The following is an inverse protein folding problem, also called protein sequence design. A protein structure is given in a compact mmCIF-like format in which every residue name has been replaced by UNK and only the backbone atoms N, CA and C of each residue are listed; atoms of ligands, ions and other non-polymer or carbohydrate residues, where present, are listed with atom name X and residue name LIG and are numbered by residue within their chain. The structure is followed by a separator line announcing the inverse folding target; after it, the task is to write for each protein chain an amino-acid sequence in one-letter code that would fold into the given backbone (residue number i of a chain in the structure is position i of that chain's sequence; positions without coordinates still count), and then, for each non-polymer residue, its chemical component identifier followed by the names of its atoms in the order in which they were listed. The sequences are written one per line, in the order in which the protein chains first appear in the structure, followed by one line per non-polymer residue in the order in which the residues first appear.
data_IF_944869330899
#
_entry.id   IF_944869330899
#
_cell.length_a   1.000
_cell.length_b   1.000
_cell.length_c   1.000
_cell.angle_alpha   90.00
_cell.angle_beta   90.00
_cell.angle_gamma   90.00
#
_symmetry.space_group_name_H-M   'P 1'
#
loop_
_entity.id
_entity.type
_entity.pdbx_description
1 polymer ?
#
# COMPACT_ATOMS: atom_id res chain seq x y z
N UNK A 1 -4.09 1.98 8.90
CA UNK A 1 -5.24 1.21 7.90
C UNK A 1 -6.19 2.53 8.02
N UNK A 2 -6.49 3.17 6.53
CA UNK A 2 -7.15 4.52 6.53
C UNK A 2 -8.75 3.89 6.77
N UNK A 3 -9.38 3.60 7.65
CA UNK A 3 -10.87 3.28 7.85
C UNK A 3 -11.54 4.42 7.14
N UNK A 4 -12.00 4.23 5.96
CA UNK A 4 -13.09 5.24 5.20
C UNK A 4 -14.04 4.28 5.88
N UNK A 5 -15.32 5.59 5.75
CA UNK A 5 -15.98 5.42 6.03
C UNK A 5 -17.14 4.76 4.44
N UNK A 6 -17.67 3.72 4.54
CA UNK A 6 -18.55 3.66 3.21
C UNK A 6 -19.35 4.53 3.28
N UNK A 7 -19.63 5.14 1.80
CA UNK A 7 -20.58 6.02 1.38
C UNK A 7 -22.00 5.19 1.53
N UNK A 8 -22.93 6.49 2.11
CA UNK A 8 -24.05 6.23 2.43
C UNK A 8 -25.15 5.92 1.29
N UNK A 9 -25.23 5.17 -0.06
CA UNK A 9 -25.09 4.77 -1.03
C UNK A 9 -24.95 3.60 -1.66
N UNK A 10 -25.34 3.09 -2.79
CA UNK A 10 -25.26 1.49 -3.12
C UNK A 10 -24.02 2.20 -4.55
N UNK A 11 -22.91 1.01 -4.45
CA UNK A 11 -22.22 1.28 -5.39
C UNK A 11 -22.35 1.55 -6.47
N UNK A 12 -21.63 2.16 -7.40
CA UNK A 12 -21.64 2.38 -8.56
C UNK A 12 -21.20 1.17 -9.82
N UNK A 13 -19.86 0.44 -9.28
CA UNK A 13 -19.78 -1.05 -9.98
C UNK A 13 -19.91 -1.46 -8.80
N UNK A 14 -20.18 -2.80 -9.13
CA UNK A 14 -20.04 -4.07 -8.44
C UNK A 14 -19.58 -5.26 -8.92
N UNK A 15 -18.11 -5.97 -9.02
CA UNK A 15 -17.36 -7.24 -9.59
C UNK A 15 -17.74 -8.15 -8.26
N UNK A 16 -18.07 -9.44 -8.90
CA UNK A 16 -18.06 -10.71 -8.12
C UNK A 16 -17.32 -11.77 -9.13
N UNK A 17 -16.50 -13.32 -8.22
CA UNK A 17 -16.08 -14.00 -9.16
C UNK A 17 -15.45 -14.77 -7.23
N UNK A 18 -15.49 -16.71 -8.03
CA UNK A 18 -15.01 -17.42 -6.96
C UNK A 18 -13.28 -17.89 -7.88
N UNK A 19 -12.24 -18.23 -6.64
CA UNK A 19 -11.50 -18.97 -6.91
C UNK A 19 -11.28 -20.53 -6.37
N UNK A 20 -11.18 -21.48 -7.05
CA UNK A 20 -11.31 -22.90 -6.52
C UNK A 20 -9.87 -23.16 -6.44
N UNK A 21 -10.03 -24.48 -5.69
CA UNK A 21 -8.34 -24.56 -5.33
C UNK A 21 -7.56 -25.00 -6.67
N UNK A 22 -6.42 -25.21 -6.80
CA UNK A 22 -5.70 -25.50 -7.61
C UNK A 22 -5.48 -24.01 -8.50
N UNK A 23 -5.80 -22.20 -8.04
CA UNK A 23 -5.57 -21.59 -8.95
C UNK A 23 -4.71 -20.94 -7.87
N UNK A 24 -4.02 -20.97 -6.83
CA UNK A 24 -3.50 -20.29 -5.84
C UNK A 24 -1.99 -19.82 -6.77
N UNK A 25 -1.70 -18.58 -6.07
CA UNK A 25 -0.84 -17.88 -6.98
C UNK A 25 -0.58 -17.51 -8.97
N UNK A 26 -2.14 -17.49 -8.93
CA UNK A 26 -2.42 -16.78 -10.16
C UNK A 26 -2.55 -15.59 -9.84
N UNK A 27 -2.32 -14.97 -11.22
CA UNK A 27 -3.01 -12.93 -10.96
C UNK A 27 -3.71 -12.99 -11.89
N UNK A 28 -4.73 -12.48 -11.42
CA UNK A 28 -5.98 -12.25 -12.01
C UNK A 28 -6.57 -10.89 -12.38
N UNK A 29 -6.59 -10.24 -13.71
CA UNK A 29 -6.79 -8.96 -14.25
C UNK A 29 -8.54 -8.87 -14.25
N UNK A 30 -9.34 -8.57 -13.38
CA UNK A 30 -10.90 -8.31 -13.31
C UNK A 30 -11.26 -6.54 -14.33
N UNK A 31 -11.24 -6.11 -15.14
CA UNK A 31 -11.47 -5.01 -15.98
C UNK A 31 -12.80 -4.46 -15.12
N UNK A 32 -12.69 -3.38 -14.88
CA UNK A 32 -13.93 -2.11 -14.70
C UNK A 32 -13.79 -0.87 -15.67
N UNK A 33 -14.63 -0.29 -15.81
CA UNK A 33 -14.44 0.97 -16.84
C UNK A 33 -14.41 2.31 -15.72
N UNK A 34 -13.84 3.35 -15.60
CA UNK A 34 -13.87 4.44 -15.10
C UNK A 34 -14.25 5.58 -16.41
N UNK A 35 -15.43 6.16 -15.90
CA UNK A 35 -16.22 7.54 -16.64
C UNK A 35 -15.51 8.65 -17.02
N UNK A 36 -14.98 9.31 -17.83
CA UNK A 36 -15.06 10.80 -17.55
C UNK A 36 -15.64 11.16 -16.12
N UNK A 37 -14.99 12.45 -15.79
CA UNK A 37 -15.12 12.90 -14.96
C UNK A 37 -15.52 12.78 -13.54
N UNK A 38 -14.70 11.19 -13.03
CA UNK A 38 -14.69 10.68 -12.21
C UNK A 38 -13.11 11.57 -11.57
N UNK A 39 -13.08 11.93 -10.26
CA UNK A 39 -11.92 12.22 -9.39
C UNK A 39 -11.29 11.91 -8.58
N UNK A 40 -12.43 10.98 -7.83
CA UNK A 40 -11.74 9.83 -7.09
C UNK A 40 -12.52 8.68 -7.30
N UNK A 41 -11.95 7.94 -6.54
CA UNK A 41 -12.69 6.24 -6.56
C UNK A 41 -12.77 5.47 -5.30
N UNK A 42 -13.44 4.93 -4.61
CA UNK A 42 -13.59 3.80 -3.86
C UNK A 42 -13.52 2.36 -4.04
N UNK A 43 -12.64 1.36 -3.90
CA UNK A 43 -12.99 0.19 -3.86
C UNK A 43 -12.73 -0.67 -2.53
N UNK A 44 -13.81 -1.35 -1.95
CA UNK A 44 -14.20 -2.06 -1.07
C UNK A 44 -14.23 -3.22 -1.41
N UNK A 45 -13.51 -4.46 -0.95
CA UNK A 45 -13.24 -5.55 -1.00
C UNK A 45 -13.88 -6.74 -0.17
N UNK A 46 -14.76 -7.63 -0.13
CA UNK A 46 -14.97 -8.31 1.02
C UNK A 46 -14.71 -9.80 0.19
N UNK A 47 -14.29 -10.86 1.00
CA UNK A 47 -14.70 -12.45 0.57
C UNK A 47 -14.96 -12.91 2.22
N UNK A 48 -14.96 -14.41 1.38
CA UNK A 48 -15.99 -15.28 2.77
C UNK A 48 -14.47 -16.16 3.41
N UNK A 49 -14.70 -16.15 4.77
CA UNK A 49 -13.64 -17.03 5.49
C UNK A 49 -12.36 -16.52 5.77
N UNK A 50 -12.06 -14.69 5.51
CA UNK A 50 -11.12 -14.14 5.28
C UNK A 50 -10.08 -14.67 6.77
N UNK A 51 -8.76 -15.12 6.44
CA UNK A 51 -7.73 -15.06 7.08
C UNK A 51 -6.15 -14.35 7.18
N UNK A 52 -5.22 -13.94 7.87
CA UNK A 52 -4.01 -13.55 7.33
C UNK A 52 -3.11 -14.62 6.97
N UNK A 53 -2.34 -13.91 6.28
CA UNK A 53 -1.49 -14.16 5.52
C UNK A 53 0.07 -15.07 6.08
N UNK A 54 -0.31 -14.95 7.70
CA UNK A 54 0.49 -15.98 8.34
C UNK A 54 1.11 -17.46 7.78
N UNK A 55 2.09 -18.21 7.63
CA UNK A 55 2.00 -19.55 6.94
C UNK A 55 1.56 -20.21 7.87
N UNK A 56 1.48 -20.15 9.64
CA UNK A 56 0.49 -20.62 10.67
C UNK A 56 -0.91 -20.61 10.63
N UNK A 57 -1.32 -19.59 9.71
CA UNK A 57 -2.67 -19.40 9.18
C UNK A 57 -3.70 -20.36 8.51
N UNK A 58 -4.16 -21.43 8.85
CA UNK A 58 -4.85 -22.52 7.73
C UNK A 58 -6.04 -22.31 7.83
N UNK A 59 -6.91 -22.85 6.72
CA UNK A 59 -8.61 -23.57 6.24
C UNK A 59 -9.46 -21.93 5.97
N UNK A 60 -8.42 -21.20 5.82
CA UNK A 60 -9.50 -20.23 5.37
C UNK A 60 -9.24 -19.25 3.86
N UNK A 61 -9.30 -18.34 3.52
CA UNK A 61 -8.96 -17.35 2.39
C UNK A 61 -7.71 -16.15 2.56
N UNK A 62 -6.90 -16.25 1.95
CA UNK A 62 -6.10 -15.08 1.82
C UNK A 62 -6.15 -14.17 0.90
N UNK A 63 -7.20 -13.10 -0.06
CA UNK A 63 -6.27 -12.76 -1.08
C UNK A 63 -5.69 -11.51 -1.35
N UNK A 64 -4.78 -10.98 -2.11
CA UNK A 64 -3.70 -10.12 -2.63
C UNK A 64 -4.71 -9.24 -3.63
N UNK A 65 -4.36 -7.71 -3.30
CA UNK A 65 -5.10 -7.11 -3.64
C UNK A 65 -4.13 -6.06 -4.74
N UNK A 66 -4.30 -5.72 -5.97
CA UNK A 66 -3.40 -4.47 -6.69
C UNK A 66 -3.99 -3.90 -7.49
N UNK A 67 -3.88 -2.95 -8.17
CA UNK A 67 -4.45 -1.90 -9.27
C UNK A 67 -3.70 -1.30 -10.52
N UNK A 68 -4.30 -1.18 -11.31
CA UNK A 68 -4.14 -0.87 -12.78
C UNK A 68 -4.80 -0.04 -13.21
N UNK A 69 -4.46 1.22 -13.69
CA UNK A 69 -5.29 2.04 -14.24
C UNK A 69 -5.16 1.59 -16.07
N UNK A 70 -5.72 2.62 -16.56
CA UNK A 70 -5.80 2.30 -18.16
C UNK A 70 -4.59 2.06 -18.93
N UNK A 71 -3.76 2.78 -18.54
CA UNK A 71 -2.58 2.71 -19.43
C UNK A 71 -1.96 1.19 -19.63
N UNK A 72 -2.58 0.42 -19.08
CA UNK A 72 -2.44 -1.19 -19.69
C UNK A 72 -1.67 -2.05 -18.13
N UNK A 73 -1.91 -3.61 -18.25
CA UNK A 73 -1.26 -3.97 -17.58
C UNK A 73 -0.40 -4.97 -17.70
N UNK A 74 0.24 -4.80 -18.43
CA UNK A 74 1.35 -5.61 -18.85
C UNK A 74 3.06 -5.08 -18.19
N UNK A 75 3.51 -6.16 -18.02
CA UNK A 75 4.87 -5.96 -17.20
C UNK A 75 5.33 -4.73 -17.17
N UNK A 76 5.72 -4.08 -16.17
CA UNK A 76 6.30 -2.69 -15.81
C UNK A 76 5.52 -1.96 -16.66
N UNK A 77 4.16 -1.74 -17.19
CA UNK A 77 3.12 -0.94 -17.45
C UNK A 77 3.31 0.12 -16.30
N UNK A 78 3.01 1.46 -16.81
CA UNK A 78 3.52 2.90 -16.15
C UNK A 78 1.88 2.72 -15.66
N UNK A 79 0.99 2.08 -16.32
CA UNK A 79 -0.36 1.41 -15.20
C UNK A 79 -0.43 1.00 -13.86
N UNK A 80 0.55 0.51 -13.76
CA UNK A 80 0.65 0.13 -12.31
C UNK A 80 0.25 0.94 -11.61
N UNK A 81 -0.35 1.09 -10.36
CA UNK A 81 -1.27 2.03 -9.27
C UNK A 81 -0.21 1.19 -8.23
N UNK A 82 -0.39 0.38 -7.30
CA UNK A 82 -0.11 -0.17 -6.50
C UNK A 82 -0.63 -1.54 -6.52
N UNK A 83 -0.06 -2.17 -4.75
CA UNK A 83 -0.32 -3.40 -4.35
C UNK A 83 -0.07 -3.76 -3.00
N UNK A 84 -1.87 -3.60 -2.38
CA UNK A 84 -1.70 -3.66 -0.94
C UNK A 84 -1.16 -5.07 -0.32
N UNK A 85 -0.97 -6.22 -0.91
CA UNK A 85 -0.98 -7.41 -0.55
C UNK A 85 -2.21 -7.73 -0.05
N UNK A 86 -2.58 -8.71 1.10
CA UNK A 86 -3.53 -9.42 1.61
C UNK A 86 -3.86 -8.53 3.12
N UNK A 87 -3.43 -7.18 3.08
CA UNK A 87 -3.10 -6.53 4.28
C UNK A 87 -4.32 -5.81 3.96
N UNK A 88 -4.54 -4.70 3.01
CA UNK A 88 -5.81 -3.51 2.83
C UNK A 88 -6.52 -4.28 1.79
N UNK A 89 -8.08 -3.80 1.85
CA UNK A 89 -9.11 -4.73 1.12
C UNK A 89 -10.10 -3.48 1.13
N UNK A 90 -9.47 -2.15 0.88
CA UNK A 90 -10.69 -1.14 0.84
C UNK A 90 -9.41 0.19 0.23
N UNK A 91 -9.79 0.35 -0.75
CA UNK A 91 -8.64 1.31 -1.94
C UNK A 91 -9.37 2.52 -2.37
N UNK A 92 -9.03 3.83 -1.90
CA UNK A 92 -9.08 5.45 -2.15
C UNK A 92 -8.36 5.53 -3.13
N UNK A 93 -8.51 5.88 -4.53
CA UNK A 93 -7.97 6.52 -5.74
C UNK A 93 -8.12 7.83 -5.67
N UNK A 94 -7.36 9.03 -5.58
CA UNK A 94 -7.56 10.08 -5.88
C UNK A 94 -6.23 10.99 -6.26
N UNK A 95 -7.00 12.66 -7.09
CA UNK A 95 -5.62 13.42 -7.66
C UNK A 95 -4.75 13.74 -6.49
N UNK A 96 -5.22 14.28 -5.44
CA UNK A 96 -4.06 14.14 -4.92
C UNK A 96 -3.39 13.92 -3.30
N UNK A 97 -4.28 12.54 -3.22
CA UNK A 97 -3.72 11.68 -2.46
C UNK A 97 -4.49 10.14 -2.50
N UNK A 98 -4.55 8.98 -2.86
CA UNK A 98 -4.48 8.18 -2.65
C UNK A 98 -4.36 7.12 -1.26
N UNK A 99 -4.93 5.99 -1.08
CA UNK A 99 -4.45 5.02 0.24
C UNK A 99 -3.40 4.10 -0.45
N UNK A 100 -2.29 4.44 0.81
CA UNK A 100 -0.72 3.50 0.37
C UNK A 100 -1.41 2.01 0.46
N UNK A 101 -0.81 1.27 -0.28
CA UNK A 101 0.58 1.51 -0.98
C UNK A 101 0.13 2.37 -2.41
N UNK A 102 -1.43 2.57 -2.77
CA UNK A 102 -1.20 3.10 -4.07
C UNK A 102 -0.64 4.80 -4.58
N UNK A 103 -0.46 5.07 -5.59
CA UNK A 103 0.01 6.08 -6.06
C UNK A 103 -0.95 6.94 -6.40
N UNK A 104 -1.07 8.10 -5.56
CA UNK A 104 -1.91 9.29 -6.30
C UNK A 104 -1.62 9.73 -7.98
N UNK A 105 -2.75 10.36 -7.72
CA UNK A 105 -2.96 10.97 -9.52
C UNK A 105 -4.51 10.69 -9.97
N UNK A 106 -5.14 11.79 -10.57
CA UNK A 106 -6.34 11.72 -10.90
C UNK A 106 -6.93 10.12 -11.71
N UNK A 107 -7.84 9.67 -11.49
CA UNK A 107 -8.36 8.80 -12.03
C UNK A 107 -8.50 9.38 -13.69
N UNK A 108 -7.97 8.86 -14.38
CA UNK A 108 -8.50 8.90 -15.93
C UNK A 108 -9.50 7.77 -16.15
N UNK A 109 -10.57 8.43 -17.21
CA UNK A 109 -11.07 7.92 -18.26
C UNK A 109 -10.70 6.79 -19.04
N UNK A 110 -11.55 4.80 -18.64
CA UNK A 110 -10.84 4.05 -19.64
C UNK A 110 -11.21 2.13 -18.79
N UNK A 111 -10.60 1.23 -19.29
CA UNK A 111 -10.37 0.15 -18.21
C UNK A 111 -9.40 0.27 -17.52
N UNK A 112 -9.76 0.26 -16.23
CA UNK A 112 -9.26 -0.27 -14.96
C UNK A 112 -8.84 -1.99 -14.97
N UNK A 113 -8.01 -2.20 -14.06
CA UNK A 113 -8.09 -3.51 -13.91
C UNK A 113 -7.65 -3.63 -12.54
N UNK A 114 -8.48 -4.53 -11.35
CA UNK A 114 -8.54 -4.65 -10.35
C UNK A 114 -7.73 -6.30 -10.18
N UNK A 115 -6.34 -6.21 -9.97
CA UNK A 115 -5.37 -7.62 -9.65
C UNK A 115 -5.91 -7.96 -8.61
N UNK A 116 -5.64 -9.87 -8.81
CA UNK A 116 -6.56 -10.19 -7.50
C UNK A 116 -5.22 -11.40 -7.56
N UNK A 117 -4.83 -11.48 -6.64
CA UNK A 117 -4.07 -12.76 -6.44
C UNK A 117 -4.87 -13.75 -5.46
N UNK A 118 -5.04 -15.13 -5.04
CA UNK A 118 -5.73 -15.77 -4.43
C UNK A 118 -4.30 -16.52 -3.26
N UNK A 119 -3.73 -16.09 -2.86
CA UNK A 119 -2.78 -16.27 -1.72
C UNK A 119 -2.83 -17.50 -1.19
N UNK A 120 -4.47 -18.14 -0.21
CA UNK A 120 -4.39 -19.26 0.01
C UNK A 120 -6.09 -18.93 -0.34
N UNK A 121 -6.77 -20.28 -0.53
CA UNK A 121 -7.68 -21.21 -1.08
C UNK A 121 -8.36 -22.17 0.13
N UNK A 122 -9.44 -21.67 0.83
CA UNK A 122 -9.99 -22.61 2.02
C UNK A 122 -10.57 -23.81 0.90
N UNK A 123 -11.04 -24.53 2.03
CA UNK A 123 -12.18 -25.72 1.65
C UNK A 123 -13.21 -25.21 0.81
N UNK A 124 -13.86 -24.37 1.14
CA UNK A 124 -15.30 -23.52 0.69
C UNK A 124 -15.05 -22.79 -0.41
N UNK A 125 -13.50 -22.99 -1.19
CA UNK A 125 -13.29 -22.07 -1.96
C UNK A 125 -13.52 -20.65 -1.83
N UNK A 126 -13.00 -19.64 -2.22
CA UNK A 126 -12.26 -18.04 -2.15
C UNK A 126 -13.57 -16.92 -3.40
N UNK A 127 -15.19 -16.87 -2.29
CA UNK A 127 -15.81 -15.71 -3.08
C UNK A 127 -15.66 -14.76 -2.89
N UNK A 128 -15.61 -13.62 -4.03
CA UNK A 128 -14.89 -12.62 -3.38
C UNK A 128 -15.97 -11.46 -4.45
N UNK A 129 -15.78 -10.09 -3.63
CA UNK A 129 -17.19 -9.04 -4.33
C UNK A 129 -15.85 -7.90 -4.08
N UNK A 130 -16.00 -6.66 -5.48
CA UNK A 130 -15.78 -5.40 -5.11
C UNK A 130 -17.04 -4.88 -5.45
N UNK A 131 -16.37 -3.49 -4.49
CA UNK A 131 -17.76 -2.58 -4.43
C UNK A 131 -16.89 -1.53 -4.97
N UNK A 132 -17.41 -0.79 -6.06
CA UNK A 132 -16.98 0.66 -6.59
C UNK A 132 -17.67 1.60 -6.02
N UNK A 133 -17.31 2.55 -4.99
CA UNK A 133 -17.85 3.99 -5.77
C UNK A 133 -17.27 5.05 -6.11
N UNK A 134 -17.73 5.69 -7.57
CA UNK A 134 -17.28 7.02 -8.02
C UNK A 134 -17.65 8.52 -7.40
N UNK A 135 -16.55 9.43 -6.87
CA UNK A 135 -16.69 10.14 -6.27
C UNK A 135 -17.30 10.40 -4.81
N UNK A 136 -17.01 9.62 -4.15
CA UNK A 136 -17.03 9.28 -2.75
C UNK A 136 -17.02 10.19 -2.10
N UNK A 137 -16.50 11.44 -2.35
CA UNK A 137 -16.25 12.57 -1.56
C UNK A 137 -15.45 12.57 -0.16
N UNK A 138 -14.42 11.35 -0.65
CA UNK A 138 -13.12 11.25 0.76
C UNK A 138 -12.52 12.29 0.91
N UNK A 139 -12.30 12.79 1.75
CA UNK A 139 -11.57 13.96 2.17
C UNK A 139 -10.00 13.52 2.19
N UNK A 140 -9.30 14.26 1.50
CA UNK A 140 -7.67 13.69 1.75
C UNK A 140 -7.25 14.13 2.77
N UNK A 141 -6.44 13.46 3.33
CA UNK A 141 -5.87 13.55 4.77
C UNK A 141 -5.01 14.61 4.98
N UNK A 142 -4.42 14.79 6.24
CA UNK A 142 -3.52 16.48 6.45
C UNK A 142 -2.18 15.70 6.21
N UNK A 143 -1.82 16.28 5.37
CA UNK A 143 -0.35 15.80 5.88
C UNK A 143 0.45 15.79 7.45
N UNK A 144 1.36 14.86 7.53
CA UNK A 144 1.72 15.08 9.27
C UNK A 144 2.49 15.89 9.09
N UNK A 145 3.26 16.87 9.76
CA UNK A 145 3.94 17.98 10.59
C UNK A 145 5.27 17.40 10.58
N UNK A 146 6.58 17.51 9.77
CA UNK A 146 7.81 16.86 9.60
C UNK A 146 7.96 18.09 11.35
N UNK A 147 8.64 16.56 12.23
CA UNK A 147 9.05 17.57 13.17
C UNK A 147 10.70 18.10 13.02
N UNK A 148 11.32 19.05 14.06
CA UNK A 148 12.50 19.32 13.72
C UNK A 148 13.10 18.40 14.31
N UNK A 149 13.82 17.91 13.79
CA UNK A 149 15.33 16.91 14.38
C UNK A 149 16.16 17.35 14.95
N UNK A 150 16.21 18.40 15.34
CA UNK A 150 17.41 18.89 16.42
C UNK A 150 16.06 18.95 18.03
N UNK A 151 14.50 18.61 18.21
CA UNK A 151 13.88 18.69 19.08
C UNK A 151 13.52 16.88 19.12
N UNK A 152 14.17 15.58 18.47
CA UNK A 152 14.26 14.27 18.51
C UNK A 152 15.14 13.98 19.50
N UNK A 153 14.87 13.08 20.49
CA UNK A 153 15.93 12.64 21.28
C UNK A 153 17.14 11.15 20.60
N UNK A 154 18.16 11.42 20.34
CA UNK A 154 19.27 10.45 19.82
C UNK A 154 19.78 10.17 20.81
N UNK A 155 19.87 8.90 21.02
CA UNK A 155 20.44 7.87 22.39
C UNK A 155 22.33 8.16 22.03
N UNK A 156 22.60 7.84 23.06
CA UNK A 156 23.81 7.96 23.22
C UNK A 156 24.38 6.34 23.24
N UNK A 157 24.88 6.06 21.87
CA UNK A 157 25.49 4.95 21.44
C UNK A 157 26.70 4.50 21.85
N UNK A 158 27.03 3.12 22.40
CA UNK A 158 29.04 2.48 22.42
C UNK A 158 29.30 3.37 21.42
N UNK A 159 30.35 3.54 21.67
CA UNK A 159 31.57 3.37 20.48
C UNK A 159 31.37 2.32 19.67
N UNK A 160 31.50 3.44 18.23
CA UNK A 160 32.25 2.35 17.26
C UNK A 160 32.74 0.91 17.09
N UNK A 161 32.79 0.00 16.63
CA UNK A 161 33.74 -1.18 16.98
C UNK A 161 34.95 -0.67 16.31
N UNK A 162 35.16 -0.08 14.96
CA UNK A 162 36.17 0.63 14.35
C UNK A 162 36.21 1.97 14.00
N UNK A 163 37.20 2.46 13.57
CA UNK A 163 37.00 3.96 13.21
C UNK A 163 36.06 4.38 11.38
N UNK A 164 35.45 4.75 11.15
CA UNK A 164 34.68 4.54 10.23
C UNK A 164 33.29 3.97 9.68
N UNK A 165 32.89 2.47 10.62
CA UNK A 165 31.60 2.06 11.10
C UNK A 165 30.19 2.69 11.46
N UNK A 166 29.57 2.78 10.40
CA UNK A 166 28.07 3.47 10.71
C UNK A 166 27.39 2.18 10.79
N UNK A 167 26.04 2.72 11.42
CA UNK A 167 25.26 2.23 11.80
C UNK A 167 24.21 2.45 10.67
N UNK A 168 23.45 0.86 10.20
CA UNK A 168 22.16 1.76 9.17
C UNK A 168 21.70 0.44 9.15
N UNK A 169 20.81 0.62 9.15
CA UNK A 169 19.73 -0.71 8.59
C UNK A 169 18.88 -0.15 6.85
N UNK A 170 18.87 -1.72 6.13
CA UNK A 170 18.81 -1.97 4.78
C UNK A 170 17.75 -2.70 4.61
N UNK A 171 16.92 -2.50 5.36
CA UNK A 171 15.76 -3.62 5.89
C UNK A 171 14.37 -3.30 6.11
N UNK A 172 13.56 -2.30 5.74
CA UNK A 172 12.87 -1.43 6.50
C UNK A 172 11.70 -1.31 5.67
N UNK A 173 9.76 -2.17 6.29
CA UNK A 173 8.88 -1.62 5.40
C UNK A 173 8.25 -0.22 6.14
N UNK A 174 7.08 0.38 5.18
CA UNK A 174 6.01 1.45 5.60
C UNK A 174 4.79 0.68 5.81
N UNK A 175 3.97 1.72 5.54
CA UNK A 175 2.47 1.13 5.41
C UNK A 175 2.36 1.23 3.77
N UNK A 176 3.18 1.83 3.11
CA UNK A 176 3.35 1.28 1.44
C UNK A 176 3.54 -0.41 1.16
N UNK A 177 3.96 -1.17 2.16
CA UNK A 177 3.30 -2.42 1.57
C UNK A 177 3.12 -3.45 2.96
N UNK A 178 4.04 -3.69 4.55
CA UNK A 178 3.59 -4.68 5.13
C UNK A 178 3.92 -4.16 6.46
N UNK A 179 4.68 -3.22 6.43
CA UNK A 179 4.64 -2.21 7.74
C UNK A 179 3.69 -1.31 8.24
N UNK A 180 4.10 -0.79 9.84
CA UNK A 180 2.88 -0.11 10.13
C UNK A 180 2.96 1.81 10.20
N UNK A 181 4.24 2.07 10.20
CA UNK A 181 4.66 3.43 10.07
C UNK A 181 5.06 3.81 8.86
N UNK A 182 4.23 4.93 8.50
CA UNK A 182 4.65 5.94 7.39
C UNK A 182 6.22 6.43 7.14
N UNK A 183 6.66 6.84 5.98
CA UNK A 183 8.08 7.05 5.67
C UNK A 183 8.47 7.52 6.32
N UNK A 184 7.83 8.74 6.87
CA UNK A 184 8.14 9.84 7.53
C UNK A 184 8.60 9.21 9.57
N UNK A 185 7.30 8.18 9.48
CA UNK A 185 7.53 7.70 11.32
C UNK A 185 8.51 6.43 11.00
N UNK A 186 9.01 6.26 10.34
CA UNK A 186 10.53 5.23 9.96
C UNK A 186 11.45 6.15 10.30
N UNK A 187 11.72 7.54 9.26
CA UNK A 187 12.75 8.62 9.54
C UNK A 187 13.37 8.74 11.04
N UNK A 188 12.03 9.31 11.57
CA UNK A 188 12.15 9.69 13.10
C UNK A 188 12.88 8.15 13.49
N UNK A 189 12.03 7.10 13.75
CA UNK A 189 13.02 6.05 14.46
C UNK A 189 14.00 5.82 14.16
N UNK A 190 14.88 6.35 13.10
CA UNK A 190 16.10 6.27 12.76
C UNK A 190 16.94 7.12 13.53
N UNK A 191 16.19 8.03 13.31
CA UNK A 191 16.83 9.16 14.48
C UNK A 191 16.92 8.84 15.92
N UNK A 192 15.92 8.20 16.58
CA UNK A 192 15.48 7.39 17.91
C UNK A 192 16.03 6.45 17.94
N UNK A 193 16.67 5.80 17.28
CA UNK A 193 17.70 4.56 17.51
C UNK A 193 18.66 4.47 16.97
N UNK A 194 19.74 5.95 16.61
CA UNK A 194 20.94 6.25 16.96
C UNK A 194 21.84 5.73 15.08
N UNK A 195 20.60 5.38 14.29
CA UNK A 195 21.29 5.36 13.13
C UNK A 195 21.29 6.18 12.26
N UNK A 196 22.62 6.03 11.43
CA UNK A 196 23.46 7.03 10.89
C UNK A 196 22.74 6.92 9.18
N UNK A 197 22.15 6.02 8.67
CA UNK A 197 21.53 5.36 7.34
C UNK A 197 20.69 4.90 7.15
N UNK A 198 20.10 4.69 6.50
CA UNK A 198 18.96 3.64 6.57
C UNK A 198 18.31 3.36 5.14
N UNK A 199 17.38 2.28 5.09
CA UNK A 199 16.73 2.03 3.62
C UNK A 199 15.53 1.68 3.97
N UNK A 200 14.46 1.89 3.24
CA UNK A 200 13.18 1.16 2.66
C UNK A 200 12.98 0.81 1.51
N UNK A 201 12.41 -0.89 1.92
CA UNK A 201 12.35 -1.49 0.90
C UNK A 201 10.86 -2.19 0.62
N UNK A 202 9.91 -1.87 0.86
CA UNK A 202 8.47 -1.83 0.79
C UNK A 202 8.56 -2.94 -1.02
N UNK A 203 7.60 -4.14 -0.54
CA UNK A 203 7.14 -5.01 -1.46
C UNK A 203 6.29 -4.43 -3.01
N UNK A 204 7.14 -4.50 -4.15
CA UNK A 204 6.64 -4.37 -5.04
C UNK A 204 6.18 -2.46 -5.33
N UNK A 205 6.53 -1.51 -4.90
CA UNK A 205 6.30 -0.61 -4.69
C UNK A 205 5.77 0.19 -6.06
N UNK A 206 5.09 0.65 -6.31
CA UNK A 206 4.09 1.93 -7.11
C UNK A 206 5.11 3.22 -7.47
N UNK A 207 5.65 3.68 -6.46
CA UNK A 207 6.05 4.42 -6.32
C UNK A 207 7.83 4.80 -5.24
N UNK A 208 8.52 6.21 -5.21
CA UNK A 208 9.36 6.45 -4.18
C UNK A 208 9.54 6.86 -2.98
N UNK A 209 9.47 6.66 -1.59
CA UNK A 209 9.64 7.21 -0.61
C UNK A 209 10.58 8.21 -0.67
N UNK A 210 11.87 9.12 -1.43
CA UNK A 210 12.38 10.33 -1.72
C UNK A 210 11.90 11.00 -0.96
N UNK A 211 10.90 11.61 -2.02
CA UNK A 211 9.98 12.39 -1.06
C UNK A 211 8.93 12.56 0.16
N UNK A 212 9.23 11.44 0.75
CA UNK A 212 8.31 11.10 1.81
C UNK A 212 9.45 11.00 3.01
N UNK A 213 10.81 11.26 2.83
CA UNK A 213 11.21 10.88 4.00
C UNK A 213 12.26 12.36 4.20
N UNK A 214 12.44 13.09 5.23
CA UNK A 214 12.82 14.42 5.57
C UNK A 214 14.54 13.70 5.24
N UNK A 215 14.94 14.54 4.62
CA UNK A 215 16.72 14.68 4.16
C UNK A 215 17.22 15.74 4.51
N UNK A 216 18.59 16.03 5.11
CA UNK A 216 19.52 17.20 5.14
C UNK A 216 19.86 17.23 6.19
N UNK A 217 20.63 18.42 7.03
CA UNK A 217 20.85 18.97 8.53
C UNK A 217 20.68 17.98 9.75
N UNK A 218 21.07 16.66 10.11
CA UNK A 218 21.02 16.68 11.34
C UNK A 218 20.24 15.31 10.79
N UNK A 219 19.04 14.79 9.96
CA UNK A 219 18.93 13.56 9.26
C UNK A 219 19.68 12.40 9.12
N UNK A 220 19.07 11.07 9.40
CA UNK A 220 20.35 10.10 9.09
C UNK A 220 20.17 10.18 7.63
N UNK A 221 21.01 8.96 6.91
CA UNK A 221 21.53 9.20 5.25
C UNK A 221 20.26 8.33 4.93
N UNK A 222 19.46 9.07 3.94
CA UNK A 222 17.97 7.80 3.38
C UNK A 222 18.84 7.28 2.11
N UNK A 223 18.87 5.86 1.90
CA UNK A 223 19.15 5.01 0.81
C UNK A 223 17.77 4.95 -0.15
N UNK A 224 18.21 5.32 -1.46
CA UNK A 224 16.91 5.09 -2.38
C UNK A 224 16.90 4.03 -2.82
#
# INVERSE_FOLDING_TARGET
MSDFLLPDRKPDITLRGEFTTGQEATLEHIPFDIPDGVDQFLIDITYNDRIGSSPMERGGNTLDVGLFDQQGIESRSPGFRGWSGSVQTRIAIGADWSSPPYRAGRPEAGTWNLLLGPYKIGPNGLRWQASIWLNPGIATPEPQPVPDVATLYRPDLPPAAEPNWYRGDLHMHTIYSDGTGTPLDVAVAAVETGLDFFAITDHNRAQSPTGMVPQGDGWPVFVP
#
